data_IF_453387529820
#
_entry.id   IF_453387529820
#
_cell.length_a   1.000
_cell.length_b   1.000
_cell.length_c   1.000
_cell.angle_alpha   90.00
_cell.angle_beta   90.00
_cell.angle_gamma   90.00
#
_symmetry.space_group_name_H-M   'P 1'
#
loop_
_entity.id
_entity.type
_entity.pdbx_description
1 polymer ?
#
# COMPACT_ATOMS: atom_id res chain seq x y z
N UNK A 1 30.25 -7.67 14.29
CA UNK A 1 29.27 -7.71 12.66
C UNK A 1 27.56 -7.65 13.65
N UNK A 2 27.06 -6.50 13.67
CA UNK A 2 25.56 -6.53 13.72
C UNK A 2 24.65 -7.60 13.13
N UNK A 3 23.67 -8.24 13.77
CA UNK A 3 23.24 -8.83 12.80
C UNK A 3 21.37 -8.08 12.92
N UNK A 4 21.12 -7.99 11.39
CA UNK A 4 20.58 -7.47 10.61
C UNK A 4 18.75 -7.20 11.04
N UNK A 5 19.03 -8.68 12.16
CA UNK A 5 17.53 -9.42 12.89
C UNK A 5 17.65 -8.74 14.26
N UNK A 6 18.85 -8.32 14.64
CA UNK A 6 18.72 -7.34 16.00
C UNK A 6 17.71 -6.58 16.05
N UNK A 7 16.67 -5.78 17.03
CA UNK A 7 15.79 -5.31 17.44
C UNK A 7 16.86 -3.83 17.07
N UNK A 8 17.65 -4.33 18.22
CA UNK A 8 18.69 -2.86 18.64
C UNK A 8 18.67 -2.54 16.91
N UNK A 9 18.96 -3.16 16.24
CA UNK A 9 19.91 -2.10 14.93
C UNK A 9 18.88 -1.18 14.48
N UNK A 10 17.49 -1.49 14.60
CA UNK A 10 16.69 -1.02 13.36
C UNK A 10 15.71 0.27 14.54
N UNK A 11 16.29 0.12 16.05
CA UNK A 11 15.74 0.89 17.25
C UNK A 11 16.99 1.74 17.39
N UNK A 12 18.17 1.38 17.16
CA UNK A 12 19.43 2.59 18.10
C UNK A 12 18.91 4.04 17.18
N UNK A 13 19.26 4.72 18.26
CA UNK A 13 19.27 6.43 17.68
C UNK A 13 20.52 7.02 16.65
N UNK A 14 21.50 5.81 16.84
CA UNK A 14 22.79 6.32 16.46
C UNK A 14 22.42 6.20 15.04
N UNK A 15 23.32 7.51 14.30
CA UNK A 15 23.13 8.06 12.96
C UNK A 15 24.33 7.08 11.97
N UNK A 16 23.99 5.56 11.97
CA UNK A 16 25.19 5.01 10.97
C UNK A 16 24.35 5.33 9.81
N UNK A 17 24.91 6.22 9.31
CA UNK A 17 24.64 6.60 7.59
C UNK A 17 24.06 5.11 7.01
N UNK A 18 22.77 5.05 6.56
CA UNK A 18 22.28 3.69 5.89
C UNK A 18 23.74 3.58 4.59
N UNK A 19 23.92 2.56 4.03
CA UNK A 19 25.18 2.14 3.59
C UNK A 19 24.51 2.52 1.92
N UNK A 20 25.51 3.23 1.58
CA UNK A 20 24.51 3.53 -0.72
C UNK A 20 24.11 2.43 -0.99
N UNK A 21 23.98 1.19 -0.76
CA UNK A 21 23.36 0.02 -1.16
C UNK A 21 22.29 -0.39 -0.53
N UNK A 22 22.01 -0.21 0.96
CA UNK A 22 20.75 -0.15 1.26
C UNK A 22 19.45 1.09 1.04
N UNK A 23 20.74 2.18 0.56
CA UNK A 23 19.51 3.21 -0.06
C UNK A 23 19.26 3.09 -1.08
N UNK A 24 19.99 2.29 -2.28
CA UNK A 24 19.10 2.52 -3.60
C UNK A 24 18.70 1.17 -3.91
N UNK A 25 18.09 0.22 -2.86
CA UNK A 25 17.46 -1.12 -2.36
C UNK A 25 16.13 -0.69 -2.11
N UNK A 26 16.64 0.58 -1.06
CA UNK A 26 14.81 1.27 -0.40
C UNK A 26 14.29 2.01 -1.51
N UNK A 27 14.48 3.02 -2.20
CA UNK A 27 14.41 3.71 -3.22
C UNK A 27 13.96 3.13 -4.32
N UNK A 28 14.36 1.86 -4.69
CA UNK A 28 13.89 1.00 -5.84
C UNK A 28 12.41 0.33 -5.43
N UNK A 29 12.55 -0.32 -3.91
CA UNK A 29 11.31 -0.46 -3.60
C UNK A 29 10.23 0.31 -3.33
N UNK A 30 10.11 1.55 -2.80
CA UNK A 30 9.66 2.11 -2.91
C UNK A 30 8.77 2.72 -4.17
N UNK A 31 9.56 3.39 -4.92
CA UNK A 31 9.65 3.93 -6.30
C UNK A 31 8.72 2.63 -6.96
N UNK A 32 9.17 1.33 -6.89
CA UNK A 32 8.71 -0.01 -7.64
C UNK A 32 6.85 -0.03 -7.02
N UNK A 33 6.49 -0.05 -5.59
CA UNK A 33 5.14 0.22 -4.97
C UNK A 33 4.98 1.90 -5.77
N UNK A 34 5.61 2.58 -6.21
CA UNK A 34 4.57 3.85 -6.57
C UNK A 34 4.11 3.23 -7.92
N UNK A 35 4.88 2.92 -8.91
CA UNK A 35 4.56 2.37 -10.51
C UNK A 35 3.39 1.34 -10.05
N UNK A 36 3.20 0.02 -9.00
CA UNK A 36 2.35 -0.84 -8.73
C UNK A 36 1.23 -0.36 -8.39
N UNK A 37 1.58 0.59 -7.73
CA UNK A 37 0.16 1.60 -6.97
C UNK A 37 -0.50 2.41 -8.62
N UNK A 38 0.11 2.71 -9.66
CA UNK A 38 -0.35 3.77 -10.91
C UNK A 38 -0.86 2.62 -11.84
N UNK A 39 -0.02 1.49 -11.97
CA UNK A 39 -0.46 0.46 -12.65
C UNK A 39 -2.05 -0.29 -12.21
N UNK A 40 -2.52 -0.17 -11.08
CA UNK A 40 -3.62 -1.10 -10.25
C UNK A 40 -4.45 -0.13 -10.56
N UNK A 41 -4.30 1.37 -10.49
CA UNK A 41 -5.17 2.42 -10.80
C UNK A 41 -5.67 2.44 -12.49
N UNK A 42 -4.74 2.01 -13.28
CA UNK A 42 -5.32 1.58 -14.95
C UNK A 42 -6.04 0.84 -15.33
N UNK A 43 -5.36 -0.21 -14.53
CA UNK A 43 -5.90 -1.87 -14.82
C UNK A 43 -7.59 -1.89 -14.95
N UNK A 44 -8.26 -1.75 -14.17
CA UNK A 44 -9.90 -1.29 -13.61
C UNK A 44 -10.28 -0.92 -15.61
N UNK A 45 -9.69 0.52 -16.14
CA UNK A 45 -9.40 0.91 -17.44
C UNK A 45 -9.27 -0.03 -18.38
N UNK A 46 -8.63 -0.95 -18.49
CA UNK A 46 -8.12 -1.25 -19.22
C UNK A 46 -8.84 -2.69 -19.02
N UNK A 47 -9.16 -2.98 -18.20
CA UNK A 47 -9.82 -4.77 -17.94
C UNK A 47 -11.26 -4.27 -18.15
N UNK A 48 -11.82 -3.88 -19.52
CA UNK A 48 -13.68 -3.51 -19.53
C UNK A 48 -14.88 -4.44 -18.89
N UNK A 49 -14.65 -4.80 -17.67
CA UNK A 49 -15.29 -5.56 -16.74
C UNK A 49 -15.86 -4.15 -16.54
N UNK A 50 -17.39 -5.02 -16.25
CA UNK A 50 -18.40 -3.66 -15.32
C UNK A 50 -18.18 -3.84 -13.59
N UNK A 51 -17.32 -4.49 -13.36
CA UNK A 51 -17.68 -4.98 -11.97
C UNK A 51 -17.16 -3.75 -11.23
N UNK A 52 -17.85 -2.53 -10.85
CA UNK A 52 -17.87 -1.91 -9.50
C UNK A 52 -17.09 -2.03 -8.54
N UNK A 53 -17.35 -3.43 -7.56
CA UNK A 53 -16.43 -3.93 -6.63
C UNK A 53 -15.27 -3.49 -7.26
N UNK A 54 -14.87 -4.69 -8.32
CA UNK A 54 -13.17 -4.74 -8.49
C UNK A 54 -12.55 -3.40 -8.55
N UNK A 55 -13.13 -2.35 -9.25
CA UNK A 55 -12.68 -0.89 -9.40
C UNK A 55 -11.82 -0.58 -8.40
N UNK A 56 -13.37 -0.70 -6.96
CA UNK A 56 -13.15 -0.25 -5.98
C UNK A 56 -12.27 -0.79 -5.14
N UNK A 57 -11.76 -2.16 -4.72
CA UNK A 57 -10.87 -2.75 -4.33
C UNK A 57 -9.34 -2.41 -5.10
N UNK A 58 -9.12 -2.20 -6.52
CA UNK A 58 -7.90 -1.92 -6.88
C UNK A 58 -8.02 -0.34 -6.71
N UNK A 59 -8.48 0.05 -6.47
CA UNK A 59 -8.51 1.80 -5.79
C UNK A 59 -8.04 1.90 -4.84
N UNK A 60 -8.36 1.10 -3.98
CA UNK A 60 -8.10 1.09 -2.50
C UNK A 60 -6.45 0.47 -2.52
N UNK A 61 -5.92 -0.68 -2.65
CA UNK A 61 -4.65 -0.52 -3.17
C UNK A 61 -3.74 0.28 -3.73
N UNK A 62 -4.48 0.55 -4.63
CA UNK A 62 -3.65 1.78 -5.14
C UNK A 62 -3.58 2.69 -4.62
N UNK A 63 -4.06 3.62 -4.13
CA UNK A 63 -4.14 4.17 -2.94
C UNK A 63 -2.88 4.29 -2.04
N UNK A 64 -2.81 3.00 -1.68
CA UNK A 64 -2.26 2.54 -0.30
C UNK A 64 -0.92 2.33 -1.04
N UNK A 65 -0.58 1.78 -2.03
CA UNK A 65 0.43 1.77 -2.66
C UNK A 65 1.51 3.18 -2.83
N UNK A 66 0.60 3.82 -3.86
CA UNK A 66 1.10 5.34 -3.74
C UNK A 66 1.29 5.93 -2.69
N UNK A 67 0.23 6.56 -1.62
CA UNK A 67 0.94 6.86 -0.37
C UNK A 67 1.97 6.47 0.36
N UNK A 68 2.04 5.15 0.52
CA UNK A 68 3.34 4.47 1.07
C UNK A 68 4.52 4.52 0.36
N UNK A 69 4.26 4.50 -1.34
CA UNK A 69 5.69 4.53 -1.80
C UNK A 69 5.68 5.95 -1.71
N UNK A 70 5.03 7.15 -1.96
CA UNK A 70 6.00 8.58 -1.98
C UNK A 70 6.33 9.03 -0.49
N UNK A 71 5.23 8.46 0.28
CA UNK A 71 5.86 8.70 2.01
C UNK A 71 7.10 7.99 1.98
N UNK A 72 7.94 6.84 1.67
CA UNK A 72 8.69 6.15 1.56
C UNK A 72 9.86 6.68 0.90
N UNK A 73 10.10 7.26 -0.44
CA UNK A 73 10.42 8.05 -1.21
C UNK A 73 11.19 9.22 -0.82
N UNK A 74 9.85 10.26 -0.11
CA UNK A 74 10.33 11.48 1.09
C UNK A 74 11.32 11.08 2.05
N UNK A 75 10.90 9.78 2.69
CA UNK A 75 11.60 9.75 3.91
C UNK A 75 13.16 9.15 3.42
N UNK A 76 13.10 8.13 2.18
CA UNK A 76 14.85 7.88 1.44
C UNK A 76 15.17 9.11 1.22
N UNK A 77 14.73 10.17 0.88
CA UNK A 77 15.06 11.74 0.61
C UNK A 77 15.84 12.04 1.97
N UNK A 78 14.99 12.11 3.06
CA UNK A 78 15.74 13.04 4.22
C UNK A 78 16.42 12.21 4.48
N UNK A 79 16.70 10.62 4.69
CA UNK A 79 17.49 10.34 5.15
C UNK A 79 19.08 9.87 4.16
N UNK A 80 19.05 10.52 2.62
CA UNK A 80 19.88 11.00 1.95
C UNK A 80 20.69 11.76 2.86
N UNK A 81 19.92 13.01 2.91
CA UNK A 81 20.04 14.37 3.94
C UNK A 81 20.99 14.23 5.35
N UNK A 82 20.79 12.84 5.82
CA UNK A 82 21.09 12.78 7.14
C UNK A 82 20.53 13.50 8.28
N UNK A 83 18.99 13.79 7.74
CA UNK A 83 18.49 14.85 9.09
C UNK A 83 18.71 13.82 10.62
N UNK A 84 18.72 14.29 11.22
CA UNK A 84 18.76 13.75 12.38
C UNK A 84 17.53 12.91 13.16
N UNK A 85 16.44 13.46 12.99
CA UNK A 85 14.62 12.69 13.36
C UNK A 85 14.57 11.91 11.96
N UNK A 86 14.34 12.60 10.63
CA UNK A 86 13.31 12.05 9.94
C UNK A 86 14.33 11.31 8.83
N UNK A 87 15.84 11.16 8.90
CA UNK A 87 16.37 9.85 8.28
C UNK A 87 16.45 8.90 8.96
N UNK A 88 15.97 8.12 10.16
CA UNK A 88 16.51 7.85 10.80
C UNK A 88 15.61 5.98 10.57
N UNK A 89 16.02 5.12 11.14
CA UNK A 89 15.68 3.61 10.37
C UNK A 89 14.46 3.27 10.81
N UNK A 90 14.00 3.78 11.64
CA UNK A 90 12.93 3.41 12.80
C UNK A 90 11.26 3.83 11.86
N UNK A 91 11.65 4.39 10.83
CA UNK A 91 10.21 4.94 9.78
C UNK A 91 9.97 4.10 8.53
N UNK A 92 11.21 3.32 8.24
CA UNK A 92 10.66 2.56 7.24
C UNK A 92 10.05 1.15 7.85
N UNK A 93 10.75 1.26 9.17
CA UNK A 93 9.80 -0.09 9.82
C UNK A 93 8.49 0.04 9.90
N UNK A 94 7.75 1.18 10.71
CA UNK A 94 6.80 1.90 10.74
C UNK A 94 5.72 1.58 9.23
N UNK A 95 6.42 2.12 8.43
CA UNK A 95 5.55 2.53 7.28
C UNK A 95 5.08 0.77 6.37
N UNK A 96 6.63 -0.05 7.04
CA UNK A 96 5.92 -1.43 7.02
C UNK A 96 4.88 -2.28 7.54
N UNK A 97 5.23 -2.16 8.94
CA UNK A 97 4.00 -2.31 9.49
C UNK A 97 2.64 -1.64 9.63
N UNK A 98 2.73 -0.16 8.78
CA UNK A 98 1.25 0.24 8.57
C UNK A 98 0.96 -0.31 6.82
N UNK A 99 1.62 -0.56 5.91
CA UNK A 99 1.53 -0.94 4.49
C UNK A 99 0.78 -2.81 5.05
N UNK A 100 1.63 -3.30 5.66
CA UNK A 100 0.96 -4.87 6.19
C UNK A 100 -0.44 -4.58 6.68
N UNK A 101 -0.68 -4.33 7.65
CA UNK A 101 -1.64 -3.27 8.10
C UNK A 101 -3.08 -3.04 7.59
N UNK A 102 -2.62 -2.10 6.17
CA UNK A 102 -3.64 -1.62 5.40
C UNK A 102 -3.97 -2.76 4.42
N UNK A 103 -3.05 -3.36 3.89
CA UNK A 103 -3.22 -4.50 2.95
C UNK A 103 -4.07 -5.64 3.61
N UNK A 104 -3.96 -5.66 4.89
CA UNK A 104 -4.74 -7.03 6.02
C UNK A 104 -6.55 -6.08 5.97
N UNK A 105 -6.38 -4.46 5.63
CA UNK A 105 -7.53 -4.26 6.08
C UNK A 105 -8.12 -4.36 5.11
N UNK A 106 -8.00 -3.97 3.59
CA UNK A 106 -8.50 -3.96 2.59
C UNK A 106 -8.69 -5.05 2.16
N UNK A 107 -7.89 -7.06 2.24
CA UNK A 107 -8.00 -8.10 2.10
C UNK A 107 -9.61 -8.54 3.06
N UNK A 108 -9.78 -7.87 4.57
CA UNK A 108 -11.04 -8.47 5.10
C UNK A 108 -11.97 -7.62 4.27
N UNK A 109 -11.34 -5.67 4.39
CA UNK A 109 -13.06 -5.43 3.40
C UNK A 109 -13.61 -5.96 1.81
N UNK A 110 -12.41 -6.38 1.34
CA UNK A 110 -12.91 -7.34 -0.31
C UNK A 110 -12.94 -8.82 0.59
N UNK A 111 -12.82 -9.67 1.07
CA UNK A 111 -13.32 -10.45 1.82
C UNK A 111 -15.33 -10.80 2.33
N UNK A 112 -14.89 -9.62 3.30
CA UNK A 112 -16.28 -9.49 3.92
C UNK A 112 -17.94 -8.53 3.45
N UNK A 113 -17.25 -7.46 2.37
CA UNK A 113 -17.87 -6.19 1.92
C UNK A 113 -18.11 -7.06 0.38
N UNK A 114 -17.71 -7.54 -0.08
CA UNK A 114 -17.68 -7.53 -1.45
C UNK A 114 -19.14 -8.83 -1.89
N UNK A 115 -18.90 -9.96 -0.89
CA UNK A 115 -20.30 -11.17 -1.31
C UNK A 115 -21.24 -10.55 -0.86
N UNK A 116 -21.19 -9.37 0.44
CA UNK A 116 -22.52 -8.96 0.92
C UNK A 116 -23.49 -7.74 -0.33
N UNK A 117 -22.27 -7.01 -0.75
CA UNK A 117 -22.51 -6.01 -1.85
C UNK A 117 -23.36 -6.73 -3.28
N UNK A 118 -22.32 -8.11 -3.49
CA UNK A 118 -23.37 -8.87 -5.34
C UNK A 118 -24.27 -9.29 -4.35
N UNK A 119 -24.83 -10.05 -2.91
CA UNK A 119 -26.45 -9.99 -2.66
C UNK A 119 -27.34 -9.46 -3.03
N UNK A 120 -26.93 -8.12 -2.52
CA UNK A 120 -27.72 -7.08 -2.45
C UNK A 120 -27.96 -6.49 -3.71
N UNK A 121 -27.26 -6.38 -4.84
CA UNK A 121 -27.59 -6.14 -5.92
C UNK A 121 -28.19 -6.84 -6.88
N UNK A 122 -28.26 -8.51 -6.30
CA UNK A 122 -29.07 -9.67 -7.15
C UNK A 122 -30.25 -9.27 -6.41
N UNK A 123 -30.38 -9.16 -5.31
CA UNK A 123 -31.63 -8.48 -4.65
C UNK A 123 -32.68 -7.72 -5.18
N UNK A 124 -31.78 -6.73 -5.53
CA UNK A 124 -32.66 -5.64 -6.31
C UNK A 124 -32.84 -5.93 -7.62
N UNK A 125 -31.93 -6.60 -8.39
CA UNK A 125 -32.34 -6.66 -10.00
C UNK A 125 -33.64 -7.44 -10.17
N UNK A 126 -33.54 -8.30 -8.52
CA UNK A 126 -35.22 -9.27 -8.54
C UNK A 126 -36.58 -8.71 -8.15
N UNK A 127 -36.00 -7.52 -7.31
CA UNK A 127 -37.29 -6.95 -7.28
C UNK A 127 -37.78 -6.34 -8.51
N UNK A 128 -36.68 -5.33 -8.79
CA UNK A 128 -36.76 -4.49 -10.21
C UNK A 128 -37.54 -5.70 -11.19
N UNK A 129 -37.07 -6.45 -11.39
CA UNK A 129 -37.60 -7.82 -12.34
C UNK A 129 -39.13 -7.91 -11.96
N UNK A 130 -39.77 -8.01 -10.91
CA UNK A 130 -41.17 -7.82 -10.31
C UNK A 130 -42.27 -6.74 -10.06
N UNK A 131 -41.72 -5.29 -10.10
CA UNK A 131 -42.06 -4.31 -10.23
C UNK A 131 -42.54 -3.82 -11.70
N UNK A 132 -43.88 -3.59 -12.08
CA UNK A 132 -44.08 -3.17 -13.34
C UNK A 132 -43.48 -1.67 -13.44
N UNK A 133 -43.48 -0.97 -14.25
CA UNK A 133 -42.60 0.19 -14.47
C UNK A 133 -44.28 1.21 -14.57
#
# INVERSE_FOLDING_TARGET
MENIFSPSYWFTLRQIPLSPEGLHILTGFFAGLVVAGFVLRLMPQLLKGKDVLFYRITAKFSSCFVTIGIIGLLFTFFAREATRVLGARFWFVFLGILLVAWIGYIFNFAARVVPKRRKKISEYEQKKRYLPS
#
